data_IF_312951440383
#
_entry.id   IF_312951440383
#
_cell.length_a   1.000
_cell.length_b   1.000
_cell.length_c   1.000
_cell.angle_alpha   90.00
_cell.angle_beta   90.00
_cell.angle_gamma   90.00
#
_symmetry.space_group_name_H-M   'P 1'
#
loop_
_entity.id
_entity.type
_entity.pdbx_description
1 polymer ?
#
# COMPACT_ATOMS: atom_id res chain seq x y z
N UNK A 1 18.46 16.76 2.02
CA UNK A 1 18.29 15.42 0.95
C UNK A 1 17.63 13.84 2.40
N UNK A 2 18.25 14.15 3.07
CA UNK A 2 17.71 12.87 3.94
C UNK A 2 16.47 12.35 3.89
N UNK A 3 15.88 13.36 4.27
CA UNK A 3 14.47 13.72 5.04
C UNK A 3 12.94 12.91 3.50
N UNK A 4 13.78 13.59 2.24
CA UNK A 4 12.98 13.02 1.51
C UNK A 4 13.07 11.48 1.01
N UNK A 5 14.64 10.27 1.12
CA UNK A 5 14.43 9.62 0.68
C UNK A 5 14.06 8.45 1.86
N UNK A 6 14.09 9.25 2.90
CA UNK A 6 13.28 8.78 4.23
C UNK A 6 11.48 8.57 4.17
N UNK A 7 11.07 9.39 3.07
CA UNK A 7 9.65 9.39 3.26
C UNK A 7 9.12 8.30 1.53
N UNK A 8 10.00 8.39 0.91
CA UNK A 8 10.02 7.36 -0.12
C UNK A 8 10.34 5.70 0.23
N UNK A 9 11.10 5.76 1.66
CA UNK A 9 10.91 4.26 2.02
C UNK A 9 10.09 3.85 2.49
N UNK A 10 9.41 4.87 3.53
CA UNK A 10 8.29 4.75 4.48
C UNK A 10 6.98 4.92 3.78
N UNK A 11 6.98 5.25 2.27
CA UNK A 11 5.78 4.77 1.80
C UNK A 11 6.18 3.12 1.04
N UNK A 12 7.06 3.05 0.13
CA UNK A 12 7.06 1.62 -0.20
C UNK A 12 6.89 0.52 0.74
N UNK A 13 7.66 0.90 1.84
CA UNK A 13 6.97 -0.21 3.64
C UNK A 13 5.40 -0.04 3.32
N UNK A 14 4.56 0.87 3.75
CA UNK A 14 3.36 1.15 3.61
C UNK A 14 2.51 0.67 2.34
N UNK A 15 3.30 0.34 1.31
CA UNK A 15 2.60 -0.74 0.16
C UNK A 15 2.53 -1.50 0.09
N UNK A 16 3.54 -2.04 0.22
CA UNK A 16 4.08 -3.42 0.69
C UNK A 16 2.87 -4.18 1.72
N UNK A 17 2.64 -3.53 3.07
CA UNK A 17 2.11 -3.09 4.03
C UNK A 17 0.53 -4.08 3.49
N UNK A 18 -0.01 -2.82 2.53
CA UNK A 18 -1.31 -2.97 1.80
C UNK A 18 -1.50 -4.10 0.72
N UNK A 19 -0.60 -4.50 0.26
CA UNK A 19 -0.53 -5.86 -0.20
C UNK A 19 -0.50 -6.87 0.39
N UNK A 20 -0.12 -6.94 1.70
CA UNK A 20 -0.24 -8.31 2.42
C UNK A 20 -1.56 -7.92 2.92
N UNK A 21 -2.42 -6.85 3.43
CA UNK A 21 -3.17 -6.80 3.71
C UNK A 21 -4.92 -7.62 2.85
N UNK A 22 -4.05 -6.60 1.70
CA UNK A 22 -5.06 -7.53 0.34
C UNK A 22 -5.18 -8.95 0.03
N UNK A 23 -4.05 -9.99 0.35
CA UNK A 23 -4.16 -10.89 0.58
C UNK A 23 -4.16 -11.62 1.50
N UNK A 24 -4.60 -11.25 2.60
CA UNK A 24 -5.06 -11.42 4.00
C UNK A 24 -6.10 -11.49 3.89
N UNK A 25 -7.23 -10.20 3.27
CA UNK A 25 -8.25 -10.23 2.84
C UNK A 25 -8.85 -11.24 1.56
N UNK A 26 -7.83 -11.80 1.24
CA UNK A 26 -8.77 -13.13 0.29
C UNK A 26 -8.64 -14.22 1.35
N UNK A 27 -7.72 -14.74 1.86
CA UNK A 27 -7.82 -16.07 2.79
C UNK A 27 -9.36 -15.27 4.19
N UNK A 28 -9.84 -14.65 4.45
CA UNK A 28 -10.73 -14.47 5.10
C UNK A 28 -12.18 -14.41 4.90
N UNK A 29 -13.24 -14.65 5.66
CA UNK A 29 -14.29 -14.37 5.39
C UNK A 29 -15.20 -13.04 4.40
N UNK A 30 -13.98 -11.94 4.98
CA UNK A 30 -14.37 -10.31 4.50
C UNK A 30 -13.49 -10.55 3.13
N UNK A 31 -13.64 -11.42 2.16
CA UNK A 31 -12.97 -11.25 0.81
C UNK A 31 -13.71 -10.35 -0.32
N UNK A 32 -14.86 -10.57 0.00
CA UNK A 32 -16.13 -9.26 -0.57
C UNK A 32 -15.60 -8.06 -0.25
N UNK A 33 -14.51 -7.86 0.30
CA UNK A 33 -14.25 -5.97 1.18
C UNK A 33 -12.70 -5.82 0.07
N UNK A 34 -12.25 -7.06 -0.80
CA UNK A 34 -10.68 -6.92 -1.20
C UNK A 34 -10.81 -5.84 -1.69
N UNK A 35 -11.91 -5.36 -3.27
CA UNK A 35 -11.62 -4.16 -3.30
C UNK A 35 -11.65 -2.91 -2.60
N UNK A 36 -11.63 -3.02 -1.60
CA UNK A 36 -11.65 -1.44 -0.60
C UNK A 36 -10.43 -1.36 -0.40
N UNK A 37 -9.62 -2.40 -0.17
CA UNK A 37 -8.20 -2.36 -0.52
C UNK A 37 -7.02 -1.85 -1.37
N UNK A 38 -7.73 -2.13 -2.44
CA UNK A 38 -7.27 -1.36 -3.99
C UNK A 38 -6.90 0.07 -3.88
N UNK A 39 -7.46 0.76 -3.45
CA UNK A 39 -6.99 2.79 -3.68
C UNK A 39 -6.24 2.63 -2.34
N UNK A 40 -5.96 2.06 -1.12
CA UNK A 40 -4.98 2.10 -1.16
C UNK A 40 -3.63 1.61 -1.30
N UNK A 41 -3.70 0.81 -1.62
CA UNK A 41 -2.92 -0.19 -3.01
C UNK A 41 -1.78 1.14 -4.01
N UNK A 42 -3.55 1.26 -4.17
CA UNK A 42 -2.84 2.30 -5.81
C UNK A 42 -2.04 3.46 -5.24
N UNK A 43 -2.89 4.26 -4.16
CA UNK A 43 -2.06 5.15 -3.11
C UNK A 43 -1.03 5.00 -3.05
N UNK A 44 0.03 3.82 -1.87
CA UNK A 44 1.30 3.85 -1.55
C UNK A 44 1.88 3.96 -2.82
N UNK A 45 1.64 3.27 -3.73
CA UNK A 45 1.91 2.51 -4.96
C UNK A 45 2.48 4.46 -5.36
N UNK A 46 1.79 4.81 -5.71
CA UNK A 46 1.88 6.30 -6.71
C UNK A 46 2.50 7.25 -5.27
N UNK A 47 2.66 7.46 -4.53
CA UNK A 47 3.11 7.86 -3.54
C UNK A 47 4.98 7.02 -3.00
N UNK A 48 4.99 5.96 -3.12
CA UNK A 48 6.25 5.62 -3.53
C UNK A 48 7.00 5.45 -4.91
N UNK A 49 6.40 5.71 -5.85
CA UNK A 49 6.96 6.14 -7.33
C UNK A 49 7.07 7.56 -7.00
N UNK A 50 6.79 8.43 -5.90
CA UNK A 50 7.07 9.92 -6.46
C UNK A 50 5.90 10.64 -7.32
N UNK A 51 4.88 10.05 -7.60
CA UNK A 51 4.11 10.56 -8.36
C UNK A 51 2.99 11.70 -7.75
N UNK A 52 2.61 11.45 -6.55
CA UNK A 52 2.01 12.31 -5.94
C UNK A 52 2.44 12.38 -4.29
#
# INVERSE_FOLDING_TARGET
>A
METAKKSTTISWILFFVSVAACVLMYFSPFANYITATLPFIVYYFAKALDLI
#
